data_IF_026006944394
#
_entry.id   IF_026006944394
#
_cell.length_a   1.000
_cell.length_b   1.000
_cell.length_c   1.000
_cell.angle_alpha   90.00
_cell.angle_beta   90.00
_cell.angle_gamma   90.00
#
_symmetry.space_group_name_H-M   'P 1'
#
loop_
_entity.id
_entity.type
_entity.pdbx_description
1 polymer ?
#
# COMPACT_ATOMS: atom_id res chain seq x y z
N UNK A 1 -46.76 -13.00 80.03
CA UNK A 1 -46.71 -12.78 78.98
C UNK A 1 -46.24 -11.62 78.36
N UNK A 2 -44.98 -12.31 77.70
CA UNK A 2 -44.22 -11.73 76.92
C UNK A 2 -43.68 -11.57 75.09
N UNK A 3 -44.68 -10.80 74.34
CA UNK A 3 -44.11 -10.34 72.75
C UNK A 3 -43.46 -10.14 73.01
N UNK A 4 -42.08 -10.56 72.45
CA UNK A 4 -40.86 -9.98 71.58
C UNK A 4 -40.43 -10.03 70.13
N UNK A 5 -40.98 -8.91 69.77
CA UNK A 5 -40.92 -8.70 68.71
C UNK A 5 -39.27 -8.57 67.77
N UNK A 6 -39.04 -9.96 67.20
CA UNK A 6 -38.01 -9.65 66.61
C UNK A 6 -37.91 -8.85 65.15
N UNK A 7 -36.98 -7.88 65.32
CA UNK A 7 -36.82 -6.44 63.80
C UNK A 7 -35.78 -7.46 63.17
N UNK A 8 -36.40 -8.26 61.95
CA UNK A 8 -35.37 -8.51 60.62
C UNK A 8 -34.58 -7.19 60.20
N UNK A 9 -33.31 -7.31 60.20
CA UNK A 9 -32.67 -6.18 59.49
C UNK A 9 -32.09 -6.97 58.00
N UNK A 10 -32.72 -6.36 56.64
CA UNK A 10 -32.70 -6.40 55.64
C UNK A 10 -31.08 -5.61 55.07
N UNK A 11 -30.73 -6.83 55.26
CA UNK A 11 -29.28 -6.01 54.60
C UNK A 11 -29.48 -6.14 52.69
N UNK A 12 -29.37 -4.23 52.94
CA UNK A 12 -29.31 -4.03 51.14
C UNK A 12 -28.55 -4.20 50.33
N UNK A 13 -27.94 -5.26 50.07
CA UNK A 13 -26.40 -5.49 49.21
C UNK A 13 -26.61 -4.13 48.08
N UNK A 14 -25.56 -3.56 47.98
CA UNK A 14 -25.50 -2.19 46.62
C UNK A 14 -25.31 -3.83 45.85
N UNK A 15 -25.91 -3.45 44.80
CA UNK A 15 -25.49 -4.25 43.63
C UNK A 15 -24.78 -3.12 42.62
N UNK A 16 -23.84 -3.14 42.65
CA UNK A 16 -22.80 -2.15 42.24
C UNK A 16 -22.39 -3.16 41.01
N UNK A 17 -23.52 -2.84 39.56
CA UNK A 17 -23.67 -3.15 38.21
C UNK A 17 -22.17 -2.59 38.12
N UNK A 18 -20.89 -2.95 38.00
CA UNK A 18 -19.78 -2.81 37.23
C UNK A 18 -20.06 -2.81 36.11
N UNK A 19 -20.31 -2.23 35.72
CA UNK A 19 -20.07 -2.04 33.97
C UNK A 19 -18.50 -2.10 33.82
N UNK A 20 -17.98 -3.15 33.28
CA UNK A 20 -16.84 -3.78 32.70
C UNK A 20 -17.08 -2.66 31.77
N UNK A 21 -16.71 -1.45 31.19
CA UNK A 21 -16.01 -0.82 29.95
C UNK A 21 -15.03 -2.09 29.48
N UNK A 22 -15.37 -2.68 28.35
CA UNK A 22 -14.02 -3.65 27.91
C UNK A 22 -13.50 -2.45 27.41
N UNK A 23 -12.42 -2.39 27.74
CA UNK A 23 -10.81 -2.03 27.57
C UNK A 23 -11.02 -2.23 25.62
N UNK A 24 -11.42 -1.22 24.93
CA UNK A 24 -11.38 -1.37 23.73
C UNK A 24 -10.42 -2.70 22.97
N UNK A 25 -10.42 -3.55 22.68
CA UNK A 25 -9.35 -4.29 22.38
C UNK A 25 -8.15 -3.71 21.37
N UNK A 26 -7.28 -3.65 21.90
CA UNK A 26 -6.21 -2.65 21.30
C UNK A 26 -5.46 -3.44 19.88
N UNK A 27 -5.95 -3.21 18.24
CA UNK A 27 -5.66 -3.88 18.10
C UNK A 27 -4.13 -4.56 17.65
N UNK A 28 -3.39 -5.76 17.70
CA UNK A 28 -1.69 -5.70 17.84
C UNK A 28 -1.21 -4.98 16.84
N UNK A 29 -0.05 -4.36 17.78
CA UNK A 29 0.80 -3.72 16.28
C UNK A 29 1.72 -4.74 16.33
N UNK A 30 2.18 -4.96 14.51
CA UNK A 30 2.83 -5.88 14.40
C UNK A 30 4.31 -5.28 14.38
N UNK A 31 5.45 -5.73 14.76
CA UNK A 31 6.73 -5.80 15.09
C UNK A 31 7.30 -6.58 13.44
N UNK A 32 7.83 -5.87 12.96
CA UNK A 32 8.72 -6.04 11.61
C UNK A 32 10.40 -5.59 12.00
N UNK A 33 11.18 -6.25 11.19
CA UNK A 33 12.14 -5.76 11.74
C UNK A 33 13.24 -5.29 9.60
N UNK A 34 13.71 -4.23 9.92
CA UNK A 34 14.03 -3.32 8.38
C UNK A 34 15.13 -4.17 8.23
N UNK A 35 15.43 -5.10 7.15
CA UNK A 35 16.69 -5.08 6.48
C UNK A 35 17.47 -4.91 5.63
N UNK A 36 16.75 -3.82 4.63
CA UNK A 36 17.87 -3.36 3.61
C UNK A 36 16.36 -2.70 2.54
N UNK A 37 17.14 -1.93 1.86
CA UNK A 37 16.82 -1.23 0.55
C UNK A 37 17.25 -1.61 -0.14
N UNK A 38 16.47 -2.53 -1.11
CA UNK A 38 17.63 -2.83 -2.32
C UNK A 38 16.81 -3.47 -3.59
N UNK A 39 16.83 -2.97 -4.72
CA UNK A 39 17.27 -1.89 -5.57
C UNK A 39 17.26 -0.83 -4.62
N UNK A 40 18.25 0.33 -4.37
CA UNK A 40 18.03 1.74 -4.05
C UNK A 40 18.78 2.89 -5.08
N UNK A 41 18.16 3.89 -5.37
CA UNK A 41 18.68 4.81 -5.70
C UNK A 41 18.40 6.00 -5.28
N UNK A 42 18.99 7.43 -4.91
CA UNK A 42 18.91 8.65 -4.51
C UNK A 42 18.02 9.31 -5.62
N UNK A 43 17.07 9.74 -4.83
CA UNK A 43 15.66 10.85 -5.17
C UNK A 43 15.93 12.18 -4.90
N UNK A 44 15.74 12.97 -5.81
CA UNK A 44 15.42 14.97 -5.57
C UNK A 44 14.42 15.43 -5.92
N UNK A 45 13.97 15.68 -4.95
CA UNK A 45 12.17 15.67 -4.94
C UNK A 45 12.23 17.34 -4.72
N UNK A 46 10.89 18.12 -4.62
CA UNK A 46 10.38 19.37 -4.49
C UNK A 46 9.26 18.70 -3.85
N UNK A 47 8.64 18.92 -2.61
CA UNK A 47 7.57 18.88 -1.79
C UNK A 47 6.39 20.33 -1.42
N UNK A 48 5.93 20.30 -1.26
CA UNK A 48 5.01 21.54 -1.42
C UNK A 48 6.20 23.19 -1.14
N UNK A 49 6.72 23.44 -1.99
CA UNK A 49 7.98 23.80 -2.48
C UNK A 49 9.16 23.66 -1.22
N UNK A 50 9.40 22.84 -0.63
CA UNK A 50 10.36 22.31 0.22
C UNK A 50 11.30 21.23 -1.07
N UNK A 51 12.50 21.50 -0.91
CA UNK A 51 13.48 20.86 -1.80
C UNK A 51 14.02 19.21 -1.00
N UNK A 52 14.06 18.10 -1.08
CA UNK A 52 15.04 16.60 -0.26
C UNK A 52 15.47 16.26 -1.25
N UNK A 53 15.88 15.24 -1.01
CA UNK A 53 15.77 13.73 -1.16
C UNK A 53 16.57 12.41 -0.61
N UNK A 54 15.75 11.72 -0.67
CA UNK A 54 15.65 10.61 -0.18
C UNK A 54 16.41 9.18 -1.09
N UNK A 55 16.24 7.87 -0.41
CA UNK A 55 16.41 6.70 -1.15
C UNK A 55 14.74 6.32 -1.45
N UNK A 56 14.92 5.60 -2.87
CA UNK A 56 13.78 5.39 -3.43
C UNK A 56 13.97 3.86 -4.02
N UNK A 57 13.25 2.81 -3.86
CA UNK A 57 13.65 1.46 -3.96
C UNK A 57 12.15 0.67 -3.42
N UNK A 58 12.77 -0.48 -3.58
CA UNK A 58 12.37 -1.91 -2.84
C UNK A 58 12.55 -1.76 -1.16
N UNK A 59 12.04 -1.81 0.04
CA UNK A 59 11.96 -2.21 0.95
C UNK A 59 12.06 -3.72 1.37
N UNK A 60 12.53 -4.40 2.21
CA UNK A 60 12.84 -5.38 2.51
C UNK A 60 12.62 -5.32 4.23
N UNK A 61 11.76 -6.40 4.20
CA UNK A 61 11.35 -6.32 5.72
C UNK A 61 11.58 -7.54 6.53
N UNK A 62 11.05 -8.49 7.73
CA UNK A 62 11.53 -9.70 8.60
C UNK A 62 10.52 -9.78 9.64
N UNK A 63 9.42 -10.31 9.57
CA UNK A 63 8.70 -10.58 10.76
C UNK A 63 9.36 -11.52 11.67
N UNK A 64 9.37 -10.91 12.65
CA UNK A 64 10.32 -11.42 14.05
C UNK A 64 10.37 -13.05 14.00
N UNK A 65 10.87 -14.39 14.35
CA UNK A 65 10.52 -15.62 14.33
C UNK A 65 9.76 -15.45 16.30
N UNK A 66 9.73 -14.85 17.02
CA UNK A 66 9.36 -14.47 17.84
C UNK A 66 8.30 -13.90 18.14
N UNK A 67 7.57 -13.13 16.90
CA UNK A 67 6.41 -12.81 16.72
C UNK A 67 5.35 -14.01 15.95
N UNK A 68 3.86 -14.11 16.95
CA UNK A 68 3.13 -15.11 16.77
C UNK A 68 2.58 -15.41 15.88
N UNK A 69 2.14 -13.87 14.68
CA UNK A 69 1.50 -13.97 14.07
C UNK A 69 2.02 -12.75 13.11
N UNK A 70 1.82 -12.85 11.67
CA UNK A 70 2.27 -12.12 10.40
C UNK A 70 1.11 -11.40 9.55
N UNK A 71 -0.07 -11.20 10.80
CA UNK A 71 -0.83 -10.57 9.78
C UNK A 71 -1.21 -10.89 8.45
N UNK A 72 -0.71 -12.11 8.28
CA UNK A 72 -0.90 -12.39 6.47
C UNK A 72 -0.31 -12.22 6.05
N UNK A 73 1.22 -11.48 6.72
CA UNK A 73 1.98 -11.07 5.39
C UNK A 73 3.02 -12.25 5.87
N UNK A 74 4.24 -12.85 4.54
CA UNK A 74 5.11 -13.53 4.59
C UNK A 74 6.28 -13.09 5.65
N UNK A 75 7.11 -13.93 6.03
CA UNK A 75 7.99 -14.23 6.98
C UNK A 75 9.38 -12.88 6.53
N UNK A 76 9.39 -13.21 5.40
CA UNK A 76 10.22 -11.89 4.61
C UNK A 76 9.24 -11.31 3.46
N UNK A 77 8.80 -9.96 3.16
CA UNK A 77 8.04 -9.46 2.48
C UNK A 77 9.17 -7.84 2.03
N UNK A 78 8.40 -7.65 1.22
CA UNK A 78 8.96 -6.24 0.51
C UNK A 78 8.07 -4.91 0.90
N UNK A 79 7.99 -4.11 1.02
CA UNK A 79 7.57 -2.81 1.58
C UNK A 79 7.55 -1.77 0.01
N UNK A 80 6.67 -0.91 0.31
CA UNK A 80 6.88 0.56 -0.86
C UNK A 80 7.02 1.72 0.51
N UNK A 81 7.49 2.68 0.53
CA UNK A 81 7.18 3.21 1.25
C UNK A 81 6.24 4.20 1.04
N UNK A 82 5.40 5.10 1.72
CA UNK A 82 4.74 5.97 1.71
C UNK A 82 4.58 7.54 2.57
N UNK A 83 6.00 7.73 2.99
CA UNK A 83 6.58 8.77 3.37
C UNK A 83 7.14 9.45 3.25
N UNK A 84 7.72 10.11 1.70
CA UNK A 84 8.53 10.54 1.54
C UNK A 84 9.84 11.56 2.95
N UNK A 85 9.07 11.81 3.81
CA UNK A 85 10.00 12.47 4.70
C UNK A 85 10.51 11.73 6.10
N UNK A 86 9.88 10.59 6.39
CA UNK A 86 10.18 9.55 7.74
C UNK A 86 11.42 8.87 7.25
N UNK A 87 12.85 9.24 8.15
CA UNK A 87 13.82 8.56 7.85
C UNK A 87 13.64 6.85 8.05
N UNK A 88 14.28 5.97 7.76
CA UNK A 88 14.16 4.64 8.07
C UNK A 88 15.90 4.03 8.30
N UNK A 89 15.85 3.41 9.35
CA UNK A 89 17.55 2.79 9.50
C UNK A 89 17.48 1.44 9.92
N UNK A 90 18.37 0.87 8.79
CA UNK A 90 18.62 -0.47 9.21
C UNK A 90 18.57 -1.09 10.31
N UNK A 91 18.06 -2.23 10.36
CA UNK A 91 18.65 -3.06 11.32
C UNK A 91 17.83 -2.95 12.63
N UNK A 92 16.76 -2.06 12.33
CA UNK A 92 15.63 -1.54 13.70
C UNK A 92 14.70 -2.09 13.88
N UNK A 93 14.14 -2.53 14.82
CA UNK A 93 12.15 -3.22 14.86
C UNK A 93 11.48 -1.98 14.65
N UNK A 94 10.74 -1.71 13.69
CA UNK A 94 9.64 -1.20 13.79
C UNK A 94 8.28 -1.76 14.23
N UNK A 95 7.38 -0.79 14.68
CA UNK A 95 5.68 -1.20 14.94
C UNK A 95 4.76 -0.28 13.55
N UNK A 96 4.15 -1.41 13.27
CA UNK A 96 3.02 -1.56 12.51
C UNK A 96 1.71 -1.72 12.60
N UNK A 97 0.67 -0.66 12.42
CA UNK A 97 -0.93 -0.82 12.46
C UNK A 97 -1.17 -1.41 11.07
N UNK A 98 -2.08 -2.25 10.74
CA UNK A 98 -2.47 -2.65 9.46
C UNK A 98 -3.97 -2.01 9.14
N UNK A 99 -3.48 -0.90 7.89
CA UNK A 99 -5.00 -0.19 7.48
C UNK A 99 -5.25 -0.66 6.51
N UNK A 100 -6.69 -0.23 6.36
CA UNK A 100 -7.36 -0.40 4.72
C UNK A 100 -6.47 0.50 4.05
N UNK A 101 -6.10 0.92 2.63
CA UNK A 101 -5.46 1.83 1.48
C UNK A 101 -6.50 2.56 1.24
N UNK A 102 -8.11 2.26 1.62
CA UNK A 102 -9.33 3.37 1.57
C UNK A 102 -9.08 4.33 2.52
N UNK A 103 -8.46 4.21 3.78
CA UNK A 103 -8.52 4.92 4.72
C UNK A 103 -8.14 6.58 4.12
N UNK A 104 -9.34 7.53 4.84
CA UNK A 104 -8.81 8.96 4.32
C UNK A 104 -7.57 9.42 5.05
N UNK A 105 -7.31 9.10 6.14
CA UNK A 105 -6.31 9.56 7.33
C UNK A 105 -5.06 9.31 6.49
N UNK A 106 -4.64 8.04 5.56
CA UNK A 106 -3.43 7.14 5.39
C UNK A 106 -3.09 8.50 4.05
N UNK A 107 -3.24 9.57 3.23
CA UNK A 107 -3.37 10.54 2.78
C UNK A 107 -3.71 11.43 3.47
N UNK A 108 -3.47 11.92 4.56
CA UNK A 108 -3.92 13.44 5.18
C UNK A 108 -5.10 13.60 4.33
N UNK A 109 -6.01 13.11 4.35
CA UNK A 109 -7.64 13.72 3.98
C UNK A 109 -9.15 13.36 4.86
N UNK A 110 -8.45 13.31 6.45
CA UNK A 110 -9.14 13.43 7.13
C UNK A 110 -10.67 14.32 7.29
N UNK A 111 -9.83 15.76 7.00
CA UNK A 111 -11.06 16.77 7.40
C UNK A 111 -11.14 17.63 5.92
N UNK A 112 -10.79 16.66 5.10
CA UNK A 112 -10.46 17.38 3.29
C UNK A 112 -12.30 17.03 3.02
N UNK A 113 -12.81 17.98 2.87
CA UNK A 113 -14.48 17.77 2.03
C UNK A 113 -13.92 16.85 0.81
N UNK A 114 -15.14 15.69 0.99
CA UNK A 114 -14.79 14.51 -0.43
C UNK A 114 -13.68 13.65 0.20
N UNK A 115 -13.35 13.57 1.59
CA UNK A 115 -12.24 12.94 2.04
C UNK A 115 -12.07 11.25 1.63
N UNK A 116 -13.72 10.19 1.38
CA UNK A 116 -14.14 9.18 1.14
C UNK A 116 -13.57 8.77 -0.36
N UNK A 117 -14.01 10.00 -1.17
CA UNK A 117 -13.74 9.85 -2.61
C UNK A 117 -12.63 10.04 -3.09
N UNK A 118 -11.49 10.94 -2.72
CA UNK A 118 -10.57 11.23 -3.06
C UNK A 118 -9.44 10.06 -2.54
N UNK A 119 -9.87 9.69 -1.47
CA UNK A 119 -8.94 8.39 -0.38
C UNK A 119 -9.49 7.18 -1.75
N UNK A 120 -10.43 6.79 -1.64
CA UNK A 120 -10.96 5.48 -2.97
C UNK A 120 -10.48 5.81 -4.40
N UNK A 121 -10.41 7.40 -4.54
CA UNK A 121 -9.32 7.72 -6.05
C UNK A 121 -8.07 7.25 -5.74
N UNK A 122 -7.57 7.99 -5.17
CA UNK A 122 -6.20 7.47 -4.58
C UNK A 122 -5.90 5.53 -4.53
N UNK A 123 -6.48 5.14 -3.76
CA UNK A 123 -6.65 3.66 -3.65
C UNK A 123 -6.71 3.19 -4.60
N UNK A 124 -7.53 3.31 -5.83
CA UNK A 124 -7.55 2.79 -7.06
C UNK A 124 -6.09 3.13 -8.20
N UNK A 125 -5.72 4.17 -7.83
CA UNK A 125 -4.40 4.06 -8.73
C UNK A 125 -3.55 3.97 -7.90
N UNK A 126 -3.71 3.42 -6.62
CA UNK A 126 -2.37 2.54 -6.08
C UNK A 126 -2.58 1.25 -6.53
N UNK A 127 -3.64 0.70 -6.21
CA UNK A 127 -3.90 -0.76 -6.53
C UNK A 127 -3.66 -1.04 -7.91
N UNK A 128 -4.15 -0.14 -9.06
CA UNK A 128 -4.02 -0.19 -10.66
C UNK A 128 -2.24 -0.04 -10.86
N UNK A 129 -1.52 0.58 -10.48
CA UNK A 129 -0.24 0.85 -10.69
C UNK A 129 0.67 -0.80 -10.01
N UNK A 130 0.03 -1.04 -9.07
CA UNK A 130 0.39 -2.46 -8.27
C UNK A 130 0.07 -3.49 -9.97
N UNK A 131 -1.08 -3.35 -9.89
CA UNK A 131 -1.63 -4.32 -11.23
C UNK A 131 -1.16 -4.50 -12.33
N UNK A 132 -0.49 -3.33 -12.80
CA UNK A 132 0.32 -2.84 -14.19
C UNK A 132 1.62 -3.80 -14.17
N UNK A 133 2.13 -2.56 -13.19
CA UNK A 133 3.74 -2.58 -12.82
C UNK A 133 4.17 -3.60 -11.61
N UNK A 134 3.79 -3.79 -11.04
CA UNK A 134 4.44 -4.87 -10.04
C UNK A 134 4.76 -5.90 -10.47
N UNK A 135 5.87 -6.26 -10.27
CA UNK A 135 6.46 -7.33 -10.22
C UNK A 135 6.93 -8.01 -9.18
N UNK A 136 7.05 -9.22 -8.38
CA UNK A 136 7.52 -9.74 -6.71
C UNK A 136 8.53 -10.51 -7.20
N UNK A 137 9.34 -8.74 -6.23
CA UNK A 137 11.22 -8.81 -6.08
C UNK A 137 11.93 -10.00 -5.43
N UNK A 138 10.57 -10.66 -4.58
CA UNK A 138 11.35 -12.31 -3.89
C UNK A 138 11.41 -12.73 -4.77
N UNK A 139 10.69 -13.34 -6.01
CA UNK A 139 10.54 -14.30 -6.58
C UNK A 139 10.90 -14.32 -8.56
N UNK A 140 11.07 -12.83 -8.73
CA UNK A 140 11.13 -12.11 -10.13
C UNK A 140 12.83 -11.25 -10.06
N UNK A 141 13.73 -11.15 -10.76
CA UNK A 141 14.51 -10.09 -10.57
C UNK A 141 13.48 -9.07 -11.25
N UNK A 142 13.90 -7.80 -10.50
CA UNK A 142 13.55 -6.73 -10.83
C UNK A 142 14.60 -5.35 -11.13
N UNK A 143 14.58 -4.78 -12.30
CA UNK A 143 15.42 -3.91 -12.27
C UNK A 143 15.39 -2.59 -11.85
N UNK A 144 16.40 -2.21 -11.16
CA UNK A 144 17.09 -1.22 -10.55
C UNK A 144 15.93 0.11 -10.81
N UNK A 145 16.12 0.54 -12.47
CA UNK A 145 15.31 1.77 -12.53
C UNK A 145 13.59 1.37 -12.62
N UNK A 146 13.35 0.26 -12.41
CA UNK A 146 11.94 -0.11 -12.93
C UNK A 146 11.20 -0.43 -10.87
N UNK A 147 12.37 -0.65 -10.19
CA UNK A 147 11.80 -0.84 -8.70
C UNK A 147 11.88 0.87 -8.14
N UNK A 148 12.80 1.60 -9.05
CA UNK A 148 12.66 3.16 -8.34
C UNK A 148 11.58 3.93 -8.75
N UNK A 149 11.39 3.60 -9.95
CA UNK A 149 10.35 4.04 -11.01
C UNK A 149 8.99 4.22 -10.02
N UNK A 150 8.73 2.69 -9.82
CA UNK A 150 7.95 2.52 -9.00
C UNK A 150 7.16 3.07 -7.64
N UNK A 151 8.68 3.48 -6.88
CA UNK A 151 8.58 3.76 -5.93
C UNK A 151 8.10 5.08 -5.93
N UNK A 152 8.91 6.29 -6.92
CA UNK A 152 8.45 7.31 -7.18
C UNK A 152 7.02 7.59 -7.51
N UNK A 153 6.59 6.60 -8.18
CA UNK A 153 4.95 7.16 -9.17
C UNK A 153 3.83 7.12 -7.92
N UNK A 154 4.58 5.87 -7.10
CA UNK A 154 3.62 5.93 -6.03
C UNK A 154 3.90 6.75 -4.85
N UNK A 155 4.88 7.43 -4.65
CA UNK A 155 4.75 8.82 -3.53
C UNK A 155 3.85 9.96 -4.72
N UNK A 156 4.14 10.25 -6.01
CA UNK A 156 3.32 11.27 -6.60
C UNK A 156 1.63 11.24 -6.31
N UNK A 157 1.63 9.31 -6.39
CA UNK A 157 0.08 9.08 -6.37
C UNK A 157 -0.50 9.78 -4.84
N UNK A 158 0.38 9.84 -3.55
CA UNK A 158 0.54 9.86 -2.34
C UNK A 158 0.42 11.35 -2.30
N UNK A 159 1.34 12.09 -2.92
CA UNK A 159 1.64 13.22 -1.66
C UNK A 159 1.53 14.49 -2.80
N UNK A 160 0.57 14.04 -4.23
CA UNK A 160 0.15 15.13 -4.99
C UNK A 160 -1.08 15.37 -4.28
N UNK A 161 -1.89 16.36 -4.33
CA UNK A 161 -2.58 17.50 -3.64
C UNK A 161 -3.96 17.29 -4.25
N UNK A 162 -5.10 17.09 -3.66
CA UNK A 162 -6.22 16.91 -4.12
C UNK A 162 -6.51 18.16 -4.83
N UNK A 163 -6.93 18.04 -6.08
CA UNK A 163 -8.00 19.50 -6.55
C UNK A 163 -9.38 19.29 -6.07
N UNK A 164 -9.83 20.59 -5.82
CA UNK A 164 -11.03 20.76 -5.37
C UNK A 164 -12.83 20.20 -6.43
N UNK A 165 -12.50 19.89 -7.61
CA UNK A 165 -13.01 19.05 -8.63
C UNK A 165 -12.20 18.53 -9.54
N UNK A 166 -12.63 17.56 -9.73
CA UNK A 166 -11.86 16.37 -10.62
C UNK A 166 -10.68 15.61 -9.96
N UNK A 167 -10.11 14.96 -11.14
CA UNK A 167 -8.82 13.89 -10.66
C UNK A 167 -7.64 14.72 -10.50
N UNK A 168 -6.96 14.41 -9.93
CA UNK A 168 -5.52 15.05 -9.25
C UNK A 168 -4.70 14.73 -11.08
N UNK A 169 -4.06 16.08 -11.44
CA UNK A 169 -3.03 15.56 -12.60
C UNK A 169 -1.47 15.24 -11.98
N UNK A 170 -1.20 13.75 -12.10
CA UNK A 170 -0.12 12.99 -12.04
C UNK A 170 1.28 13.39 -12.49
N UNK A 171 1.70 14.29 -12.25
CA UNK A 171 2.94 15.07 -12.68
C UNK A 171 4.07 15.16 -12.13
N UNK A 172 4.95 14.54 -12.30
CA UNK A 172 6.15 14.56 -11.89
C UNK A 172 7.33 15.80 -12.37
N UNK A 173 7.09 16.63 -13.06
CA UNK A 173 7.31 17.98 -13.71
C UNK A 173 6.74 19.02 -12.90
N UNK A 174 5.96 18.63 -12.61
CA UNK A 174 4.67 19.59 -12.58
C UNK A 174 3.66 19.20 -11.67
N UNK A 175 3.52 19.85 -10.48
CA UNK A 175 2.67 19.44 -9.25
C UNK A 175 3.38 20.15 -7.83
N UNK A 176 2.41 19.47 -6.84
CA UNK A 176 3.16 20.03 -5.53
C UNK A 176 3.93 18.67 -4.92
N UNK A 177 4.09 17.63 -5.53
CA UNK A 177 5.15 16.76 -5.65
C UNK A 177 5.71 16.84 -6.71
N UNK A 178 6.88 16.72 -7.04
CA UNK A 178 8.11 16.73 -7.94
C UNK A 178 9.23 16.42 -8.43
N UNK A 179 9.52 16.06 -9.15
CA UNK A 179 11.19 15.56 -9.44
C UNK A 179 12.07 16.60 -9.53
N UNK A 180 12.83 16.90 -8.62
CA UNK A 180 13.78 17.96 -8.39
C UNK A 180 15.01 17.57 -9.77
N UNK A 181 14.80 17.78 -10.79
CA UNK A 181 15.93 17.56 -11.93
C UNK A 181 15.33 18.58 -13.03
N UNK A 182 17.07 19.23 -13.87
CA UNK A 182 16.27 19.48 -15.17
C UNK A 182 15.62 18.51 -16.14
N UNK A 183 14.72 18.53 -16.81
CA UNK A 183 14.18 16.82 -17.78
C UNK A 183 15.43 16.16 -18.56
N UNK A 184 15.75 17.45 -18.80
CA UNK A 184 17.42 16.81 -19.79
C UNK A 184 18.35 15.46 -19.12
N UNK A 185 18.38 16.06 -17.72
CA UNK A 185 19.30 14.98 -16.16
C UNK A 185 18.51 14.71 -15.45
N UNK A 186 17.10 14.30 -15.73
CA UNK A 186 16.53 13.28 -14.90
C UNK A 186 17.13 11.86 -15.64
N UNK A 187 16.79 10.95 -14.00
CA UNK A 187 17.12 9.62 -14.29
C UNK A 187 16.43 9.17 -15.04
N UNK A 188 16.59 7.99 -15.36
CA UNK A 188 15.75 7.13 -16.38
C UNK A 188 14.31 6.25 -15.29
N UNK A 189 14.91 6.42 -14.11
CA UNK A 189 13.43 6.25 -13.62
C UNK A 189 12.59 6.97 -13.47
N UNK A 190 12.81 8.35 -13.17
CA UNK A 190 11.76 9.56 -13.59
C UNK A 190 11.09 9.51 -14.35
N UNK A 191 11.82 9.10 -15.10
CA UNK A 191 11.32 9.35 -16.88
C UNK A 191 9.99 7.75 -16.82
N UNK A 192 10.81 6.95 -16.68
CA UNK A 192 10.00 5.92 -16.39
C UNK A 192 8.62 6.10 -15.21
N UNK A 193 8.96 6.19 -14.02
CA UNK A 193 7.51 6.45 -13.20
C UNK A 193 6.53 7.68 -13.83
N UNK A 194 6.86 8.57 -14.86
CA UNK A 194 6.10 8.94 -15.16
C UNK A 194 5.13 8.46 -16.32
N UNK A 195 5.85 7.84 -17.09
CA UNK A 195 5.84 6.74 -18.11
C UNK A 195 4.06 5.82 -16.99
N UNK A 196 4.50 5.26 -15.61
CA UNK A 196 3.63 4.81 -15.38
C UNK A 196 2.48 5.62 -14.89
N UNK A 197 2.76 6.78 -14.45
CA UNK A 197 1.59 7.32 -13.87
C UNK A 197 0.92 7.99 -15.25
N UNK A 198 1.12 8.18 -16.09
CA UNK A 198 0.37 8.12 -17.52
C UNK A 198 -0.62 6.90 -18.26
N UNK A 199 0.00 5.86 -17.13
CA UNK A 199 -1.56 4.65 -17.96
C UNK A 199 -2.07 4.88 -16.83
N UNK A 200 -2.15 5.55 -15.79
CA UNK A 200 -3.26 5.07 -14.86
C UNK A 200 -4.28 5.67 -15.28
N UNK A 201 -5.75 4.84 -15.40
CA UNK A 201 -7.08 5.42 -15.22
C UNK A 201 -8.03 5.36 -14.39
N UNK A 202 -7.83 4.56 -13.18
CA UNK A 202 -8.04 4.42 -12.15
C UNK A 202 -8.47 3.16 -12.20
N UNK A 203 -8.41 2.03 -12.99
CA UNK A 203 -9.31 0.76 -13.64
C UNK A 203 -8.17 -0.01 -12.33
N UNK A 204 -8.94 -0.51 -11.30
CA UNK A 204 -8.27 -0.87 -10.21
C UNK A 204 -8.52 -3.14 -10.60
N UNK A 205 -9.75 -3.22 -11.68
CA UNK A 205 -9.48 -4.50 -12.39
C UNK A 205 -8.48 -5.08 -12.58
N UNK A 206 -7.48 -4.05 -12.97
CA UNK A 206 -6.08 -4.65 -13.34
C UNK A 206 -5.33 -5.59 -12.05
N UNK A 207 -5.58 -5.22 -11.09
CA UNK A 207 -4.38 -5.15 -9.59
C UNK A 207 -5.42 -6.97 -9.59
N UNK A 208 -6.66 -7.68 -10.17
CA UNK A 208 -6.76 -9.06 -10.02
C UNK A 208 -6.56 -9.85 -10.88
N UNK A 209 -5.76 -9.39 -12.34
CA UNK A 209 -5.46 -9.37 -13.20
C UNK A 209 -4.19 -10.08 -13.21
N UNK A 210 -3.28 -9.34 -12.35
CA UNK A 210 -1.80 -9.93 -12.32
C UNK A 210 -1.25 -11.09 -11.51
N UNK A 211 -0.51 -12.34 -12.36
CA UNK A 211 -0.24 -12.97 -11.46
C UNK A 211 0.58 -13.14 -10.61
N UNK A 212 1.12 -12.30 -10.18
CA UNK A 212 2.20 -11.31 -9.07
C UNK A 212 0.90 -11.42 -7.40
N UNK A 213 0.38 -11.15 -7.65
CA UNK A 213 -0.84 -10.44 -6.99
C UNK A 213 -2.17 -11.57 -6.40
N UNK A 214 -2.34 -12.81 -7.66
CA UNK A 214 -2.95 -13.51 -7.39
C UNK A 214 -2.95 -14.12 -5.51
N UNK A 215 -3.98 -14.04 -4.97
CA UNK A 215 -4.66 -14.53 -3.46
C UNK A 215 -4.10 -13.56 -2.74
N UNK A 216 -3.32 -12.34 -3.17
CA UNK A 216 -2.62 -11.34 -2.32
C UNK A 216 -3.55 -9.88 -2.20
N UNK A 217 -3.69 -9.48 -1.01
CA UNK A 217 -4.43 -7.85 -0.79
C UNK A 217 -3.21 -6.85 -0.47
N UNK A 218 -3.52 -5.67 -1.01
CA UNK A 218 -2.78 -4.76 -0.49
C UNK A 218 -3.09 -3.97 0.47
N UNK A 219 -2.16 -4.12 1.22
CA UNK A 219 -2.82 -3.37 2.69
C UNK A 219 -1.45 -1.93 3.00
N UNK A 220 -2.14 -1.07 3.80
CA UNK A 220 -0.94 -0.11 4.27
C UNK A 220 -0.97 -0.18 5.52
N UNK A 221 0.56 -0.70 6.04
CA UNK A 221 1.65 -0.65 7.36
C UNK A 221 1.59 1.03 7.61
N UNK A 222 0.73 1.04 8.79
CA UNK A 222 0.97 2.68 9.31
C UNK A 222 2.07 2.24 10.56
N UNK A 223 2.97 3.23 10.58
CA UNK A 223 4.07 3.57 11.15
C UNK A 223 3.61 4.00 13.15
N UNK A 224 3.68 3.06 13.75
CA UNK A 224 3.59 3.76 14.99
C UNK A 224 4.94 3.62 15.26
N UNK A 225 4.89 5.01 16.70
CA UNK A 225 6.08 5.13 17.55
C UNK A 225 6.32 3.94 18.51
N UNK A 226 7.43 3.65 18.34
CA UNK A 226 8.43 2.70 19.41
C UNK A 226 8.83 3.52 20.89
N UNK A 227 9.30 2.47 21.62
CA UNK A 227 9.51 3.14 22.92
C UNK A 227 10.33 3.93 22.72
N UNK A 228 11.17 4.54 22.16
CA UNK A 228 11.92 5.65 22.23
C UNK A 228 11.49 6.85 21.16
N UNK A 229 10.31 6.94 20.98
CA UNK A 229 9.40 7.68 20.02
C UNK A 229 10.03 7.79 18.58
N UNK A 230 10.37 6.79 18.24
CA UNK A 230 10.62 6.62 16.68
C UNK A 230 9.22 6.33 16.22
N UNK A 231 9.32 6.81 15.29
CA UNK A 231 8.13 6.48 14.35
C UNK A 231 8.59 5.91 12.85
N UNK A 232 7.92 4.74 12.76
CA UNK A 232 8.23 3.83 11.76
C UNK A 232 7.66 4.96 10.49
N UNK A 233 8.76 4.71 9.32
CA UNK A 233 7.83 5.12 7.95
C UNK A 233 6.66 4.46 7.19
N UNK A 234 5.61 5.02 7.30
CA UNK A 234 4.29 3.78 6.85
C UNK A 234 4.53 3.44 5.34
N UNK A 235 4.16 1.71 5.21
CA UNK A 235 4.50 1.51 4.04
C UNK A 235 3.20 0.86 3.32
N UNK A 236 3.80 0.10 1.91
CA UNK A 236 2.55 -0.32 1.41
C UNK A 236 3.28 -1.89 1.34
N UNK A 237 2.21 -2.76 1.09
CA UNK A 237 2.53 -4.60 1.81
C UNK A 237 1.51 -5.15 0.86
N UNK A 238 2.18 -6.19 0.62
CA UNK A 238 1.11 -7.29 0.60
C UNK A 238 0.90 -8.61 1.06
N UNK A 239 -0.44 -8.79 1.60
CA UNK A 239 -0.75 -9.94 2.68
C UNK A 239 -1.45 -10.90 1.58
N UNK A 240 -1.80 -12.36 2.67
CA UNK A 240 -2.74 -13.55 2.04
C UNK A 240 -4.12 -12.84 2.21
N UNK A 241 -5.08 -13.00 1.10
CA UNK A 241 -6.32 -13.13 1.40
C UNK A 241 -6.74 -14.05 2.38
N UNK A 242 -6.94 -13.83 3.65
CA UNK A 242 -7.64 -15.01 4.87
C UNK A 242 -6.45 -15.53 5.40
N UNK A 243 -5.44 -14.88 5.17
CA UNK A 243 -3.93 -15.33 6.46
C UNK A 243 -3.85 -14.34 7.93
N UNK A 244 -5.27 -13.98 8.44
CA UNK A 244 -4.99 -13.18 9.37
C UNK A 244 -5.78 -14.87 10.38
N UNK A 245 -5.13 -14.83 11.90
CA UNK A 245 -5.56 -15.31 12.83
C UNK A 245 -6.97 -15.65 12.88
N UNK A 246 -7.39 -17.22 12.46
CA UNK A 246 -8.61 -17.30 12.73
C UNK A 246 -9.33 -16.92 14.33
N UNK A 247 -9.78 -15.49 14.24
CA UNK A 247 -10.23 -14.83 15.58
C UNK A 247 -10.60 -13.10 15.79
N UNK A 248 -10.36 -12.65 14.89
CA UNK A 248 -11.11 -11.00 14.82
C UNK A 248 -10.63 -10.72 13.47
N UNK A 249 -12.43 -10.27 13.01
CA UNK A 249 -12.83 -9.17 11.78
C UNK A 249 -12.80 -9.52 10.76
N UNK A 250 -13.44 -10.75 10.27
CA UNK A 250 -13.54 -11.48 9.05
C UNK A 250 -14.73 -10.64 8.79
N UNK A 251 -15.84 -10.15 9.50
CA UNK A 251 -17.01 -9.08 8.85
C UNK A 251 -16.42 -7.57 8.74
N UNK A 252 -15.34 -7.26 8.56
CA UNK A 252 -14.95 -5.89 7.93
C UNK A 252 -14.89 -6.17 6.29
N UNK A 253 -14.45 -7.47 6.38
CA UNK A 253 -13.91 -7.84 4.65
C UNK A 253 -14.90 -7.61 3.65
N UNK A 254 -16.31 -7.07 3.85
CA UNK A 254 -17.72 -7.30 2.84
C UNK A 254 -18.56 -5.92 2.63
N UNK A 255 -18.22 -5.10 3.53
CA UNK A 255 -18.42 -3.90 3.50
C UNK A 255 -18.23 -2.95 3.31
N UNK A 256 -16.65 -2.75 2.70
CA UNK A 256 -16.43 -1.56 1.94
C UNK A 256 -15.56 -1.36 0.44
N UNK A 257 -16.00 -2.61 -0.29
CA UNK A 257 -15.59 -2.76 -1.91
C UNK A 257 -17.44 -2.70 -2.12
N UNK A 258 -17.69 -1.41 -2.88
CA UNK A 258 -18.36 -1.18 -3.49
C UNK A 258 -20.24 -1.41 -2.78
N UNK A 259 -20.77 -0.58 -2.23
CA UNK A 259 -22.39 -0.41 -1.49
C UNK A 259 -22.28 0.48 -1.19
N UNK A 260 -22.69 1.76 -1.70
CA UNK A 260 -23.89 2.78 -1.82
C UNK A 260 -25.21 2.72 -1.09
N UNK A 261 -25.20 2.31 0.09
CA UNK A 261 -26.93 1.97 0.50
C UNK A 261 -26.99 3.19 1.62
N UNK A 262 -27.49 4.27 1.01
CA UNK A 262 -28.23 5.27 1.46
C UNK A 262 -29.06 4.87 2.79
N UNK A 263 -28.46 5.66 3.78
CA UNK A 263 -29.35 6.41 4.96
C UNK A 263 -31.10 5.48 5.05
N UNK A 264 -30.72 5.14 6.64
CA UNK A 264 -32.36 4.93 6.96
C UNK A 264 -32.62 3.97 7.81
N UNK A 265 -32.42 4.18 9.17
CA UNK A 265 -33.49 3.60 10.19
C UNK A 265 -33.09 2.46 11.12
N UNK A 266 -32.82 3.28 12.15
CA UNK A 266 -32.62 2.36 13.38
C UNK A 266 -34.38 1.82 13.88
N UNK A 267 -34.44 0.53 13.75
CA UNK A 267 -36.03 -0.01 14.11
C UNK A 267 -35.90 -1.95 14.19
N UNK A 268 -36.28 -2.03 15.45
CA UNK A 268 -36.62 -3.16 16.27
C UNK A 268 -36.60 -4.65 15.83
N UNK A 269 -36.52 -5.82 16.42
CA UNK A 269 -36.27 -7.19 15.65
C UNK A 269 -37.84 -7.86 15.57
N UNK A 270 -37.87 -8.63 14.50
CA UNK A 270 -38.87 -8.96 13.68
C UNK A 270 -39.29 -9.96 13.34
N UNK A 271 -39.35 -11.41 13.90
CA UNK A 271 -39.96 -12.81 13.36
C UNK A 271 -40.85 -13.02 12.05
N UNK A 272 -40.48 -14.05 11.32
CA UNK A 272 -41.08 -14.29 10.44
C UNK A 272 -40.59 -14.29 9.18
N UNK A 273 -40.12 -15.09 8.09
CA UNK A 273 -41.32 -16.24 7.75
C UNK A 273 -42.06 -16.33 6.70
N UNK A 274 -41.47 -17.08 5.63
CA UNK A 274 -42.64 -17.02 4.35
C UNK A 274 -42.20 -17.06 2.84
N UNK A 275 -42.51 -18.12 1.92
CA UNK A 275 -41.79 -17.65 0.33
C UNK A 275 -42.88 -16.89 -0.28
N UNK A 276 -42.36 -16.51 -1.55
CA UNK A 276 -43.06 -16.15 -2.23
C UNK A 276 -42.65 -15.75 -3.79
N UNK A 277 -42.72 -16.74 -5.05
CA UNK A 277 -42.66 -16.68 -6.23
C UNK A 277 -43.33 -15.61 -7.12
N UNK A 278 -42.98 -14.40 -7.87
CA UNK A 278 -43.54 -13.39 -8.71
C UNK A 278 -43.04 -13.15 -9.84
N UNK A 279 -43.68 -13.57 -10.85
CA UNK A 279 -43.11 -13.38 -12.42
C UNK A 279 -44.10 -12.12 -12.62
N UNK A 280 -43.31 -10.87 -13.81
CA UNK A 280 -43.78 -9.96 -14.72
C UNK A 280 -43.97 -8.68 -13.77
N UNK A 281 -44.41 -7.32 -14.84
CA UNK A 281 -44.08 -7.29 -15.78
C UNK A 281 -43.64 -6.28 -16.32
N UNK A 282 -42.39 -5.38 -17.38
CA UNK A 282 -42.67 -4.20 -18.38
C UNK A 282 -42.17 -3.37 -18.12
N UNK A 283 -41.82 -2.28 -18.59
CA UNK A 283 -41.78 -1.63 -19.84
C UNK A 283 -40.74 -0.36 -20.09
N UNK A 284 -39.98 -0.83 -21.58
CA UNK A 284 -39.72 0.21 -22.36
C UNK A 284 -37.86 0.94 -22.34
N UNK A 285 -37.19 0.49 -23.13
CA UNK A 285 -37.77 0.86 -24.89
C UNK A 285 -36.31 1.24 -25.33
N UNK A 286 -36.50 0.97 -27.08
CA UNK A 286 -35.54 1.56 -27.60
C UNK A 286 -34.39 0.49 -28.59
N UNK A 287 -34.21 -0.25 -29.45
CA UNK A 287 -33.71 -1.04 -30.41
C UNK A 287 -33.98 -0.29 -31.82
N UNK A 288 -32.99 0.30 -32.78
CA UNK A 288 -32.79 0.45 -33.85
C UNK A 288 -31.92 -0.20 -34.21
N UNK A 289 -31.56 -1.17 -35.12
CA UNK A 289 -31.77 -1.39 -36.32
C UNK A 289 -30.38 -1.31 -36.96
N UNK A 290 -29.83 -2.47 -38.12
CA UNK A 290 -28.50 -2.81 -38.52
C UNK A 290 -28.81 -4.04 -39.67
N UNK A 291 -29.54 -4.07 -40.75
CA UNK A 291 -29.31 -5.23 -41.41
C UNK A 291 -28.31 -5.45 -42.40
N UNK A 292 -28.76 -6.80 -43.24
CA UNK A 292 -27.60 -6.99 -44.41
C UNK A 292 -25.92 -7.50 -44.24
N UNK A 293 -25.57 -8.69 -44.37
CA UNK A 293 -25.68 -9.54 -45.78
C UNK A 293 -25.18 -10.17 -46.45
N UNK A 294 -24.60 -11.42 -46.21
CA UNK A 294 -24.13 -12.70 -46.23
C UNK A 294 -23.35 -12.38 -47.82
N UNK A 295 -22.00 -13.35 -47.89
CA UNK A 295 -21.10 -13.80 -49.13
C UNK A 295 -20.10 -14.25 -48.26
N UNK A 296 -19.62 -15.83 -49.00
CA UNK A 296 -18.54 -16.53 -48.93
C UNK A 296 -17.72 -15.96 -49.84
N UNK A 297 -16.89 -17.24 -50.27
CA UNK A 297 -15.74 -17.97 -49.72
C UNK A 297 -14.43 -17.55 -49.78
N UNK A 298 -12.97 -17.94 -49.22
CA UNK A 298 -11.75 -17.99 -49.15
C UNK A 298 -11.08 -19.05 -48.97
N UNK A 299 -10.73 -19.82 -50.33
CA UNK A 299 -9.66 -21.01 -49.58
C UNK A 299 -8.44 -20.34 -49.02
N UNK A 300 -7.93 -21.20 -48.13
CA UNK A 300 -6.50 -20.67 -47.58
C UNK A 300 -5.47 -20.96 -48.61
N UNK A 301 -5.05 -20.30 -49.36
CA UNK A 301 -3.51 -20.37 -50.15
C UNK A 301 -2.74 -20.44 -49.52
N UNK A 302 -1.88 -21.49 -49.14
CA UNK A 302 -0.28 -21.65 -49.06
C UNK A 302 0.90 -21.36 -49.59
N UNK A 303 1.23 -19.97 -48.79
CA UNK A 303 2.39 -19.92 -49.58
C UNK A 303 3.95 -20.51 -49.14
N UNK A 304 5.00 -21.12 -49.95
CA UNK A 304 6.10 -22.31 -49.22
C UNK A 304 6.75 -21.13 -48.86
N UNK A 305 7.41 -21.37 -47.69
CA UNK A 305 8.88 -20.63 -47.14
C UNK A 305 9.57 -21.77 -47.71
N UNK A 306 10.18 -20.68 -48.60
CA UNK A 306 11.79 -21.08 -49.06
C UNK A 306 13.23 -20.91 -47.51
N UNK A 307 13.15 -21.89 -47.15
CA UNK A 307 14.50 -21.48 -46.37
C UNK A 307 15.70 -22.55 -46.82
N UNK A 308 16.66 -21.17 -47.30
CA UNK A 308 17.65 -21.69 -47.87
C UNK A 308 19.17 -21.93 -46.31
N UNK A 309 19.32 -22.48 -46.55
CA UNK A 309 20.61 -23.28 -45.67
C UNK A 309 21.53 -23.35 -46.64
N UNK A 310 22.99 -22.70 -46.21
CA UNK A 310 24.10 -23.47 -46.32
C UNK A 310 25.14 -22.55 -45.24
N UNK A 311 26.43 -23.26 -44.81
CA UNK A 311 26.58 -24.70 -44.88
C UNK A 311 27.39 -24.50 -43.36
N UNK A 312 27.75 -26.20 -42.65
CA UNK A 312 28.21 -26.57 -41.99
C UNK A 312 29.72 -26.12 -42.30
N UNK A 313 30.44 -25.23 -40.99
CA UNK A 313 32.58 -25.34 -41.04
C UNK A 313 32.38 -25.58 -39.72
N UNK A 314 33.30 -26.15 -39.02
CA UNK A 314 33.88 -26.27 -37.61
C UNK A 314 35.31 -26.91 -37.74
N UNK A 315 36.19 -26.84 -37.35
CA UNK A 315 36.88 -26.37 -36.06
C UNK A 315 38.11 -25.62 -36.24
N UNK A 316 38.23 -24.43 -35.80
CA UNK A 316 39.54 -23.55 -35.52
C UNK A 316 40.19 -23.50 -34.63
N UNK A 317 40.69 -24.73 -33.78
CA UNK A 317 41.63 -24.36 -32.31
C UNK A 317 42.93 -23.64 -32.47
N UNK A 318 42.40 -22.17 -31.86
CA UNK A 318 43.65 -21.63 -31.30
C UNK A 318 43.80 -21.30 -30.26
N UNK A 319 43.99 -21.63 -29.16
CA UNK A 319 43.87 -21.31 -27.53
C UNK A 319 45.04 -20.20 -27.44
N UNK A 320 45.29 -19.16 -27.02
CA UNK A 320 46.81 -18.24 -26.59
C UNK A 320 46.35 -18.72 -24.95
N UNK A 321 47.73 -19.29 -24.37
CA UNK A 321 47.87 -18.91 -22.95
C UNK A 321 48.45 -17.43 -22.60
N UNK A 322 48.17 -17.10 -21.50
CA UNK A 322 48.84 -16.50 -20.28
C UNK A 322 48.14 -16.47 -18.80
N UNK A 323 48.62 -16.92 -18.45
CA UNK A 323 49.19 -16.64 -16.45
C UNK A 323 47.63 -16.10 -16.01
N UNK A 324 47.77 -17.36 -14.84
CA UNK A 324 47.51 -17.09 -13.63
C UNK A 324 48.30 -16.34 -12.76
N UNK A 325 48.24 -15.38 -12.15
CA UNK A 325 49.01 -14.94 -10.76
C UNK A 325 48.20 -14.18 -9.62
N UNK A 326 47.51 -15.51 -8.96
CA UNK A 326 47.10 -14.96 -7.32
C UNK A 326 48.14 -14.38 -6.64
N UNK A 327 47.41 -12.94 -5.94
CA UNK A 327 47.64 -12.41 -4.88
C UNK A 327 47.42 -13.22 -3.59
N UNK A 328 48.22 -13.06 -2.48
CA UNK A 328 47.97 -13.98 -1.30
C UNK A 328 47.38 -13.09 -0.11
N UNK A 329 46.52 -13.44 0.76
CA UNK A 329 46.44 -13.05 2.10
C UNK A 329 45.93 -11.60 2.31
N UNK A 330 44.64 -11.74 3.48
CA UNK A 330 44.68 -11.43 4.62
C UNK A 330 44.30 -10.26 5.28
N UNK A 331 43.58 -9.73 5.20
CA UNK A 331 43.00 -8.49 6.06
C UNK A 331 41.82 -7.86 6.77
N UNK A 332 41.74 -7.33 7.91
CA UNK A 332 40.39 -7.35 8.58
C UNK A 332 39.30 -6.56 7.96
N UNK A 333 38.08 -7.03 8.37
CA UNK A 333 37.27 -6.63 7.90
C UNK A 333 36.85 -4.94 8.88
N UNK A 334 36.83 -3.64 8.08
CA UNK A 334 36.31 -2.63 8.41
C UNK A 334 34.91 -2.63 8.34
N UNK A 335 34.54 -2.08 9.70
CA UNK A 335 32.92 -1.96 9.39
C UNK A 335 32.49 -0.67 8.06
N UNK A 336 30.86 -1.21 7.79
CA UNK A 336 30.06 -0.17 7.23
C UNK A 336 30.33 0.92 7.57
N UNK A 337 30.41 1.81 6.98
CA UNK A 337 30.00 3.72 7.38
C UNK A 337 28.73 3.72 7.25
N UNK A 338 27.84 4.42 8.25
CA UNK A 338 26.96 5.04 8.12
C UNK A 338 26.91 5.40 6.67
N UNK A 339 25.18 5.55 6.33
CA UNK A 339 24.89 6.17 5.04
C UNK A 339 24.73 8.05 5.90
N UNK A 340 25.70 9.01 5.37
CA UNK A 340 25.61 10.38 5.78
C UNK A 340 24.00 10.97 6.11
N UNK A 341 23.55 11.20 6.61
CA UNK A 341 22.13 12.15 6.86
C UNK A 341 22.95 13.28 6.39
N UNK A 342 22.02 14.15 5.59
CA UNK A 342 22.69 15.61 4.95
C UNK A 342 22.83 16.49 5.86
N UNK A 343 23.92 16.75 6.01
CA UNK A 343 23.93 17.91 7.22
C UNK A 343 22.85 19.19 7.07
N UNK A 344 22.11 18.81 8.08
CA UNK A 344 20.78 19.63 8.25
C UNK A 344 20.66 18.83 9.10
N UNK A 345 21.37 18.81 10.59
CA UNK A 345 21.31 18.76 11.88
C UNK A 345 21.03 19.50 12.57
N UNK A 346 19.91 20.54 12.86
CA UNK A 346 19.00 21.75 12.92
C UNK A 346 17.65 21.69 12.98
N UNK A 347 16.85 20.81 12.46
CA UNK A 347 15.15 20.90 12.38
C UNK A 347 14.69 19.57 12.96
N UNK A 348 15.19 19.42 14.24
CA UNK A 348 14.74 18.02 15.79
C UNK A 348 13.07 19.05 15.65
N UNK A 349 12.78 20.27 15.59
CA UNK A 349 12.25 20.57 16.60
C UNK A 349 10.56 20.97 15.94
N UNK A 350 10.97 20.96 14.34
CA UNK A 350 9.87 21.42 13.54
C UNK A 350 9.03 19.97 12.75
N UNK A 351 9.31 19.19 12.81
CA UNK A 351 8.67 17.61 12.05
C UNK A 351 7.95 17.38 13.80
N UNK A 352 7.54 17.88 14.80
CA UNK A 352 6.95 17.64 15.66
C UNK A 352 5.66 18.66 15.79
N UNK A 353 5.71 19.77 15.23
CA UNK A 353 4.66 20.43 14.68
C UNK A 353 3.37 20.57 13.98
N UNK A 354 4.04 19.33 12.87
CA UNK A 354 2.66 19.68 12.04
C UNK A 354 1.91 18.52 12.47
N UNK A 355 2.37 16.77 12.72
CA UNK A 355 1.96 15.46 13.60
C UNK A 355 0.83 16.03 14.97
N UNK A 356 1.73 16.64 15.61
CA UNK A 356 1.21 16.88 16.60
C UNK A 356 0.12 18.31 16.82
N UNK A 357 -0.05 19.19 15.70
CA UNK A 357 -1.06 20.15 16.40
C UNK A 357 -2.71 19.60 15.52
N UNK A 358 -2.47 18.12 15.15
CA UNK A 358 -4.28 18.06 14.84
C UNK A 358 -4.81 17.21 15.85
N UNK A 359 -4.04 17.27 17.00
CA UNK A 359 -4.47 16.28 18.19
C UNK A 359 -4.92 17.11 19.13
N UNK A 360 -4.63 18.08 19.11
CA UNK A 360 -4.88 18.97 20.28
C UNK A 360 -6.20 20.40 19.63
N UNK A 361 -6.11 19.87 18.15
CA UNK A 361 -7.16 21.08 17.88
C UNK A 361 -8.43 20.12 17.85
N UNK A 362 -8.73 19.07 17.64
CA UNK A 362 -9.57 18.02 18.12
C UNK A 362 -10.33 17.65 19.61
N UNK A 363 -9.22 17.91 20.26
CA UNK A 363 -9.60 18.20 21.96
C UNK A 363 -9.95 19.52 22.09
N UNK A 364 -10.00 20.96 21.19
CA UNK A 364 -10.45 21.90 21.99
C UNK A 364 -11.79 21.87 21.35
N UNK A 365 -12.51 21.52 20.12
CA UNK A 365 -13.23 21.75 19.43
C UNK A 365 -14.85 20.68 20.48
N UNK A 366 -14.01 19.50 21.09
CA UNK A 366 -15.08 19.01 21.69
C UNK A 366 -15.39 19.08 23.21
N UNK A 367 -15.48 20.33 23.42
CA UNK A 367 -15.77 21.10 24.48
C UNK A 367 -16.59 22.14 24.96
N UNK A 368 -17.63 22.14 24.07
CA UNK A 368 -18.60 22.93 23.91
C UNK A 368 -19.88 22.73 23.48
#
# INVERSE_FOLDING_TARGET
>A
MAHALTRARLVALPLALLLATRAPAQEPALEVFYTKLDPKEPFKYTWKGKEGTCSAGVFRWEVPKTEFGTNGLDRNFTGYCAEVLVPITADQLYRFKVNSIYAPDNFGLAAAPNADRAAERRAKYIQELFGRFYRDPTNKDVPAPDAVAFQVALWEIIQETEPADGAPKLDLFAGDFRANYPPEQAPASVTQAQQYLNALTGNDALYYENPDLKGRELIRLQGLPNAQNVVAQSQFALRYVGGGAVGAGGLNRALTAGGGIGAGGFGAPGLGGGFGSGFGAGLGGGLFAGNNGGGGPETPTTTPVTTTTPPTGGPGTTTPPTTTTSPPGGGPETPSSPVPAPAGLLLGFVALGTLGSWRIVAKLLGSK
#
